data_IF_902072475086
#
_entry.id   IF_902072475086
#
_cell.length_a   1.000
_cell.length_b   1.000
_cell.length_c   1.000
_cell.angle_alpha   90.00
_cell.angle_beta   90.00
_cell.angle_gamma   90.00
#
_symmetry.space_group_name_H-M   'P 1'
#
loop_
_entity.id
_entity.type
_entity.pdbx_description
1 polymer ?
#
# COMPACT_ATOMS: atom_id res chain seq x y z
N UNK A 1 28.43 -5.22 -3.33
CA UNK A 1 28.00 -4.12 -3.88
C UNK A 1 27.57 -2.96 -3.06
N UNK A 2 26.23 -3.57 -2.86
CA UNK A 2 25.60 -3.20 -1.85
C UNK A 2 26.34 -2.34 -0.73
N UNK A 3 27.44 -3.47 -0.03
CA UNK A 3 27.95 -3.20 1.30
C UNK A 3 28.84 -2.04 1.07
N UNK A 4 29.26 -1.40 0.01
CA UNK A 4 29.96 -0.32 -0.49
C UNK A 4 29.47 0.93 -0.32
N UNK A 5 28.45 0.87 -0.58
CA UNK A 5 27.43 2.65 0.11
C UNK A 5 28.30 3.13 1.45
N UNK A 6 28.20 4.36 1.47
CA UNK A 6 28.52 4.68 2.74
C UNK A 6 27.63 5.08 3.76
N UNK A 7 28.00 4.76 5.24
CA UNK A 7 26.72 4.91 6.19
C UNK A 7 25.99 3.88 6.31
N UNK A 8 26.18 2.78 5.73
CA UNK A 8 25.59 1.31 6.06
C UNK A 8 26.26 0.63 7.04
N UNK A 9 24.98 0.55 8.18
CA UNK A 9 25.48 -0.10 9.52
C UNK A 9 25.26 -1.81 9.37
N UNK A 10 23.56 -1.86 8.67
CA UNK A 10 24.05 -3.38 8.40
C UNK A 10 23.22 -4.12 6.87
N UNK A 11 23.59 -4.90 6.80
CA UNK A 11 23.22 -5.79 5.51
C UNK A 11 22.60 -7.05 5.99
N UNK A 12 21.24 -7.35 5.78
CA UNK A 12 20.59 -8.44 6.09
C UNK A 12 20.05 -9.28 4.35
N UNK A 13 20.15 -10.25 4.36
CA UNK A 13 19.21 -11.50 3.08
C UNK A 13 18.22 -12.63 3.72
N UNK A 14 17.33 -12.27 3.07
CA UNK A 14 16.44 -13.32 3.22
C UNK A 14 16.40 -13.89 1.87
N UNK A 15 16.31 -15.21 1.24
CA UNK A 15 15.77 -15.90 0.03
C UNK A 15 14.71 -16.82 0.86
N UNK A 16 13.89 -17.27 -0.14
CA UNK A 16 13.01 -18.00 -0.08
C UNK A 16 12.31 -18.10 -1.58
N UNK A 17 11.86 -19.67 -1.48
CA UNK A 17 11.58 -19.83 -3.42
C UNK A 17 10.70 -18.85 -3.88
N UNK A 18 11.44 -18.47 -5.01
CA UNK A 18 10.31 -17.63 -5.62
C UNK A 18 10.48 -15.78 -4.90
N UNK A 19 11.28 -15.49 -4.08
CA UNK A 19 11.44 -14.56 -3.06
C UNK A 19 12.98 -14.52 -2.62
N UNK A 20 13.71 -12.88 -2.94
CA UNK A 20 14.34 -12.53 -2.36
C UNK A 20 14.30 -11.38 -1.60
N UNK A 21 14.91 -11.15 -0.30
CA UNK A 21 14.67 -9.53 0.16
C UNK A 21 15.78 -9.36 0.44
N UNK A 22 16.83 -8.27 0.15
CA UNK A 22 17.86 -7.35 1.11
C UNK A 22 17.54 -5.95 1.41
N UNK A 23 17.64 -6.36 3.08
CA UNK A 23 17.42 -5.16 4.13
C UNK A 23 19.03 -4.50 3.80
N UNK A 24 18.68 -3.21 3.91
CA UNK A 24 19.98 -2.03 4.15
C UNK A 24 19.50 -1.16 5.78
N UNK A 25 20.55 -1.86 6.04
CA UNK A 25 20.25 -0.39 7.57
C UNK A 25 21.21 0.62 6.96
N UNK A 26 20.72 2.38 7.62
CA UNK A 26 21.90 2.97 7.30
C UNK A 26 21.39 3.87 8.71
N UNK A 27 22.65 4.83 9.39
CA UNK A 27 22.76 5.40 10.00
C UNK A 27 21.15 6.07 10.61
N UNK A 28 21.41 6.23 11.73
CA UNK A 28 19.35 7.30 12.13
C UNK A 28 19.62 8.57 11.29
N UNK A 29 20.57 9.52 10.67
CA UNK A 29 20.93 10.77 10.43
C UNK A 29 20.64 11.01 8.80
N UNK A 30 20.91 9.40 8.35
CA UNK A 30 20.59 9.33 6.68
C UNK A 30 19.04 9.53 6.15
N UNK A 31 19.47 10.98 4.95
CA UNK A 31 18.35 10.70 4.56
C UNK A 31 17.68 9.68 3.97
N UNK A 32 16.22 9.62 4.01
CA UNK A 32 16.03 8.14 3.26
C UNK A 32 15.70 8.32 1.47
N UNK A 33 15.51 9.38 0.62
CA UNK A 33 15.77 9.67 -0.54
C UNK A 33 17.47 9.56 -1.05
N UNK A 34 18.24 10.04 -0.30
CA UNK A 34 19.58 9.82 -0.77
C UNK A 34 20.28 8.09 -0.52
N UNK A 35 19.69 7.61 0.34
CA UNK A 35 19.66 6.34 0.81
C UNK A 35 19.41 5.35 -0.55
N UNK A 36 17.90 6.01 -0.80
CA UNK A 36 17.23 4.95 -1.91
C UNK A 36 17.98 5.43 -3.74
N UNK A 37 18.52 6.54 -3.50
CA UNK A 37 19.44 7.05 -4.72
C UNK A 37 20.36 6.01 -4.82
N UNK A 38 21.05 6.33 -4.10
CA UNK A 38 22.75 5.37 -3.79
C UNK A 38 22.20 3.45 -3.75
N UNK A 39 21.23 3.20 -3.52
CA UNK A 39 21.06 1.26 -3.70
C UNK A 39 20.32 1.62 -5.02
N UNK A 40 19.18 2.68 -5.79
CA UNK A 40 19.20 2.77 -6.80
C UNK A 40 20.08 2.11 -8.29
N UNK A 41 21.16 3.02 -8.14
CA UNK A 41 22.58 3.32 -8.69
C UNK A 41 23.06 1.32 -8.86
N UNK A 42 23.15 0.91 -7.77
CA UNK A 42 23.53 -0.01 -7.37
C UNK A 42 22.72 -1.57 -7.91
N UNK A 43 21.26 -1.52 -7.87
CA UNK A 43 20.73 -2.17 -8.67
C UNK A 43 20.31 -2.51 -9.81
N UNK A 44 20.50 -1.03 -10.64
CA UNK A 44 21.43 -0.90 -11.89
C UNK A 44 22.21 -2.01 -12.22
N UNK A 45 23.28 -1.47 -11.55
CA UNK A 45 24.72 -2.75 -11.79
C UNK A 45 24.47 -4.00 -11.41
N UNK A 46 23.66 -4.29 -10.27
CA UNK A 46 22.69 -5.73 -9.83
C UNK A 46 22.16 -6.66 -11.19
N UNK A 47 21.71 -5.69 -11.78
CA UNK A 47 21.02 -6.10 -13.09
C UNK A 47 21.71 -6.41 -14.08
N UNK A 48 22.78 -6.09 -14.22
CA UNK A 48 23.86 -6.81 -15.66
C UNK A 48 24.48 -8.08 -14.50
N UNK A 49 24.17 -8.48 -13.59
CA UNK A 49 25.30 -9.44 -13.19
C UNK A 49 24.14 -10.57 -12.63
N UNK A 50 22.58 -10.27 -12.63
CA UNK A 50 21.81 -11.31 -12.24
C UNK A 50 21.42 -12.21 -13.68
N UNK A 51 21.42 -13.59 -13.61
CA UNK A 51 20.70 -13.91 -15.02
C UNK A 51 19.88 -13.84 -15.60
N UNK A 52 19.01 -13.87 -16.58
CA UNK A 52 17.83 -14.03 -17.40
C UNK A 52 17.15 -14.60 -16.90
N UNK A 53 15.71 -14.41 -16.41
CA UNK A 53 15.27 -15.23 -16.14
C UNK A 53 14.62 -15.48 -14.75
N UNK A 54 15.16 -15.24 -13.72
CA UNK A 54 15.73 -15.36 -12.87
C UNK A 54 14.71 -14.14 -11.66
N UNK A 55 14.14 -13.27 -12.33
CA UNK A 55 13.41 -12.28 -11.95
C UNK A 55 14.29 -10.70 -11.57
N UNK A 56 13.41 -9.23 -11.94
CA UNK A 56 14.13 -8.21 -11.78
C UNK A 56 14.34 -7.25 -10.21
N UNK A 57 15.28 -6.93 -9.59
CA UNK A 57 15.39 -6.41 -8.67
C UNK A 57 14.41 -5.13 -8.40
N UNK A 58 13.27 -4.87 -7.23
CA UNK A 58 12.89 -3.47 -7.37
C UNK A 58 12.76 -3.19 -5.81
N UNK A 59 12.66 -1.88 -5.84
CA UNK A 59 12.93 -1.35 -4.20
C UNK A 59 10.88 -1.14 -3.46
N UNK A 60 11.38 -1.71 -2.23
CA UNK A 60 10.28 -1.45 -1.77
C UNK A 60 9.51 0.04 -1.37
N UNK A 61 8.68 0.51 -1.64
CA UNK A 61 8.11 1.85 -1.32
C UNK A 61 8.70 2.59 -0.42
N UNK A 62 8.15 3.75 0.29
CA UNK A 62 9.04 4.25 1.15
C UNK A 62 7.66 4.32 2.09
N UNK A 63 8.02 3.04 3.08
CA UNK A 63 6.68 3.13 3.98
C UNK A 63 7.45 1.97 4.77
N UNK A 64 6.94 2.10 6.07
CA UNK A 64 6.49 1.18 7.08
C UNK A 64 5.47 0.54 7.66
N UNK A 65 6.07 -0.63 8.47
CA UNK A 65 5.08 -1.30 9.16
C UNK A 65 3.62 -0.38 9.83
N UNK A 66 3.87 0.55 10.21
CA UNK A 66 3.16 1.69 10.69
C UNK A 66 2.07 2.27 9.93
N UNK A 67 2.71 2.30 8.67
CA UNK A 67 1.91 3.36 7.64
C UNK A 67 0.66 2.22 7.03
N UNK A 68 0.43 1.27 7.21
CA UNK A 68 -0.89 0.26 7.44
C UNK A 68 -2.07 1.47 8.00
N UNK A 69 -2.46 2.09 6.88
CA UNK A 69 -3.54 3.10 7.53
C UNK A 69 -4.91 2.98 7.40
N UNK A 70 -5.44 1.87 6.38
CA UNK A 70 -6.55 2.25 6.07
C UNK A 70 -6.73 0.37 5.13
N UNK A 71 -7.85 -0.18 5.91
CA UNK A 71 -7.59 -1.64 5.34
C UNK A 71 -9.40 -1.97 4.77
N UNK A 72 -9.91 -2.10 3.61
CA UNK A 72 -10.90 -2.53 3.40
C UNK A 72 -11.12 -3.67 2.57
N UNK A 73 -12.66 -4.22 2.37
CA UNK A 73 -13.10 -5.54 1.44
C UNK A 73 -13.86 -5.34 -0.03
N UNK A 74 -13.60 -5.73 -0.58
CA UNK A 74 -14.37 -5.04 -2.02
C UNK A 74 -15.55 -6.89 -1.91
N UNK A 75 -16.50 -6.61 -2.48
CA UNK A 75 -17.49 -7.37 -2.57
C UNK A 75 -18.86 -7.67 -3.08
N UNK A 76 -19.46 -8.28 -3.39
CA UNK A 76 -20.83 -8.29 -4.45
C UNK A 76 -21.84 -8.51 -3.41
N UNK A 77 -22.75 -7.16 -3.70
CA UNK A 77 -23.78 -6.57 -3.14
C UNK A 77 -25.10 -8.13 -2.92
N UNK A 78 -25.86 -7.85 -1.84
CA UNK A 78 -26.78 -8.97 -2.19
C UNK A 78 -27.23 -9.06 -3.35
N UNK A 79 -27.59 -10.34 -3.46
CA UNK A 79 -28.20 -10.63 -5.29
C UNK A 79 -27.39 -10.34 -6.54
N UNK A 80 -25.99 -10.05 -6.06
CA UNK A 80 -25.14 -10.54 -7.20
C UNK A 80 -23.85 -11.12 -6.66
N UNK A 81 -23.99 -12.22 -6.13
CA UNK A 81 -23.20 -12.73 -5.41
C UNK A 81 -22.48 -13.81 -6.82
N UNK A 82 -23.36 -14.57 -7.55
CA UNK A 82 -23.22 -15.28 -8.79
C UNK A 82 -22.44 -14.79 -9.75
N UNK A 83 -22.84 -13.29 -9.90
CA UNK A 83 -22.34 -12.31 -11.13
C UNK A 83 -20.74 -11.91 -10.69
N UNK A 84 -20.28 -12.16 -9.38
CA UNK A 84 -19.09 -11.30 -9.57
C UNK A 84 -17.89 -12.38 -8.43
N UNK A 85 -17.44 -13.34 -8.97
CA UNK A 85 -16.37 -14.30 -8.52
C UNK A 85 -15.10 -13.45 -7.90
N UNK A 86 -13.92 -14.09 -7.33
CA UNK A 86 -13.04 -13.97 -6.46
C UNK A 86 -11.76 -13.22 -7.39
N UNK A 87 -12.03 -13.38 -8.56
CA UNK A 87 -11.30 -13.01 -9.91
C UNK A 87 -11.53 -11.17 -10.22
N UNK A 88 -13.16 -11.72 -10.83
CA UNK A 88 -13.82 -10.64 -11.00
C UNK A 88 -13.34 -9.61 -10.04
N UNK A 89 -13.50 -9.49 -8.67
CA UNK A 89 -13.48 -8.99 -7.18
C UNK A 89 -11.92 -8.26 -7.61
N UNK A 90 -10.67 -9.32 -7.46
CA UNK A 90 -9.69 -8.71 -7.81
C UNK A 90 -9.33 -8.10 -9.08
N UNK A 91 -10.00 -7.96 -9.92
CA UNK A 91 -9.69 -7.43 -11.54
C UNK A 91 -9.94 -5.77 -11.20
N UNK A 92 -11.48 -6.32 -10.31
CA UNK A 92 -11.91 -4.82 -9.88
C UNK A 92 -10.77 -3.82 -9.43
N UNK A 93 -10.73 -4.35 -8.21
CA UNK A 93 -9.31 -4.06 -7.09
C UNK A 93 -8.22 -3.49 -7.73
N UNK A 94 -7.72 -4.47 -8.57
CA UNK A 94 -6.34 -3.98 -9.17
C UNK A 94 -6.30 -2.90 -10.47
N UNK A 95 -7.35 -2.94 -11.31
CA UNK A 95 -7.35 -2.18 -12.22
C UNK A 95 -8.47 -1.09 -11.97
N UNK A 96 -9.24 -1.15 -10.93
CA UNK A 96 -10.44 0.15 -10.88
C UNK A 96 -10.26 0.90 -9.77
N UNK A 97 -10.26 0.22 -8.75
CA UNK A 97 -9.52 0.73 -7.26
C UNK A 97 -8.39 1.64 -7.17
N UNK A 98 -7.75 0.51 -7.02
CA UNK A 98 -6.31 0.55 -6.99
C UNK A 98 -5.57 1.63 -7.53
N UNK A 99 -5.19 1.80 -9.19
CA UNK A 99 -4.84 3.03 -9.59
C UNK A 99 -5.28 4.18 -9.14
N UNK A 100 -6.35 4.64 -8.75
CA UNK A 100 -7.12 5.87 -8.10
C UNK A 100 -6.56 6.12 -6.85
N UNK A 101 -6.56 5.27 -5.94
CA UNK A 101 -5.47 5.14 -4.71
C UNK A 101 -4.54 5.82 -4.63
N UNK A 102 -3.54 5.30 -5.93
CA UNK A 102 -1.96 5.37 -5.26
C UNK A 102 -1.90 6.98 -6.11
N UNK A 103 -2.63 7.23 -6.89
CA UNK A 103 -2.12 8.77 -6.86
C UNK A 103 -2.84 9.81 -6.07
N UNK A 104 -2.98 9.15 -4.64
CA UNK A 104 -4.00 9.84 -3.68
C UNK A 104 -2.38 10.75 -2.92
N UNK A 105 -2.55 11.67 -2.29
CA UNK A 105 -1.72 12.63 -1.64
C UNK A 105 -0.93 11.73 -0.36
N UNK A 106 0.10 11.52 -0.05
CA UNK A 106 0.35 10.65 1.13
C UNK A 106 0.65 9.26 0.80
N UNK A 107 -0.58 8.56 0.05
CA UNK A 107 -0.26 6.80 -0.25
C UNK A 107 0.94 6.71 -0.94
N UNK A 108 1.87 6.03 -0.33
CA UNK A 108 3.29 5.34 -0.94
C UNK A 108 2.90 3.91 -1.77
N UNK A 109 1.55 3.05 -1.09
CA UNK A 109 1.12 2.18 -2.24
C UNK A 109 0.33 1.61 -1.45
N UNK A 110 -0.38 0.76 -2.85
CA UNK A 110 -1.95 -0.01 -2.24
C UNK A 110 -1.74 -1.57 -2.63
N UNK A 111 -1.79 -2.42 -1.52
CA UNK A 111 -1.61 -3.70 -1.81
C UNK A 111 -2.57 -4.35 -1.94
N UNK A 112 -2.97 -5.35 -3.01
CA UNK A 112 -4.04 -6.13 -2.68
C UNK A 112 -3.91 -7.66 -2.08
N UNK A 113 -4.67 -8.40 -1.27
CA UNK A 113 -4.78 -9.01 -0.24
C UNK A 113 -6.27 -9.97 -1.26
N UNK A 114 -5.97 -11.43 -1.10
CA UNK A 114 -6.92 -12.36 -1.72
C UNK A 114 -7.07 -12.42 -2.96
N UNK A 115 -8.82 -12.91 -3.43
CA UNK A 115 -9.19 -13.18 -4.56
C UNK A 115 -7.69 -13.86 -5.94
N UNK A 116 -7.90 -13.91 -6.91
CA UNK A 116 -7.36 -15.02 -7.88
C UNK A 116 -6.63 -13.50 -8.82
N UNK A 117 -5.44 -13.38 -8.90
CA UNK A 117 -5.02 -12.62 -9.93
C UNK A 117 -5.38 -13.62 -11.04
N UNK A 118 -5.72 -12.63 -12.66
CA UNK A 118 -6.72 -13.06 -13.77
C UNK A 118 -5.47 -13.65 -15.07
N UNK A 119 -5.35 -14.69 -15.38
CA UNK A 119 -4.16 -14.69 -16.64
C UNK A 119 -4.85 -14.71 -17.40
N UNK A 120 -3.90 -14.90 -18.59
CA UNK A 120 -4.68 -15.98 -19.70
C UNK A 120 -3.59 -17.04 -19.84
N UNK A 121 -3.97 -18.31 -19.47
CA UNK A 121 -3.17 -20.09 -19.27
C UNK A 121 -3.12 -20.42 -20.73
N UNK A 122 -2.11 -20.96 -20.47
CA UNK A 122 -1.50 -21.43 -22.05
C UNK A 122 -1.86 -23.30 -21.15
N UNK A 123 -2.74 -23.97 -21.16
CA UNK A 123 -2.26 -25.28 -21.09
C UNK A 123 -1.54 -26.25 -21.83
N UNK A 124 -0.33 -26.34 -21.79
CA UNK A 124 0.19 -27.32 -22.32
C UNK A 124 -0.69 -28.59 -22.72
N UNK A 125 -0.43 -29.44 -23.60
CA UNK A 125 -0.85 -31.02 -23.80
C UNK A 125 0.10 -31.48 -24.15
N UNK A 126 1.07 -32.50 -22.90
CA UNK A 126 2.34 -33.16 -23.29
C UNK A 126 1.80 -34.07 -24.44
N UNK A 127 1.02 -34.90 -24.53
CA UNK A 127 0.76 -35.60 -26.02
C UNK A 127 0.38 -35.18 -27.72
N UNK A 128 0.35 -34.09 -27.33
CA UNK A 128 -0.20 -32.99 -28.76
C UNK A 128 1.45 -32.62 -28.92
N UNK A 129 2.11 -32.23 -27.34
CA UNK A 129 3.41 -31.63 -28.31
C UNK A 129 4.37 -32.78 -28.54
N UNK A 130 4.47 -33.95 -27.94
CA UNK A 130 5.13 -35.03 -28.37
C UNK A 130 4.89 -35.52 -29.76
N UNK A 131 3.12 -35.78 -30.49
CA UNK A 131 2.63 -36.09 -31.96
C UNK A 131 3.02 -35.10 -32.65
N UNK A 132 3.46 -34.00 -32.46
CA UNK A 132 3.68 -32.81 -32.89
C UNK A 132 5.49 -32.23 -32.92
N UNK A 133 5.95 -33.12 -32.28
CA UNK A 133 7.29 -32.95 -32.33
C UNK A 133 7.68 -31.32 -31.92
N UNK A 134 6.60 -30.92 -30.93
CA UNK A 134 6.98 -29.41 -30.20
C UNK A 134 7.37 -29.04 -29.02
N UNK A 135 8.38 -28.11 -28.75
CA UNK A 135 9.13 -28.31 -27.15
C UNK A 135 7.86 -27.45 -26.69
N UNK A 136 8.29 -27.06 -25.24
CA UNK A 136 7.32 -25.62 -24.32
C UNK A 136 8.27 -24.58 -24.71
N UNK A 137 9.65 -24.50 -25.23
CA UNK A 137 9.94 -23.62 -25.07
C UNK A 137 10.33 -23.17 -26.36
N UNK A 138 9.73 -23.83 -27.67
CA UNK A 138 9.22 -23.22 -28.82
C UNK A 138 7.78 -22.37 -28.72
N UNK A 139 7.04 -22.96 -27.41
CA UNK A 139 5.64 -22.01 -27.23
C UNK A 139 6.29 -20.94 -26.58
N UNK A 140 6.97 -20.67 -25.66
CA UNK A 140 7.20 -19.60 -25.19
C UNK A 140 8.24 -18.46 -26.33
N UNK A 141 9.00 -19.15 -26.91
CA UNK A 141 9.69 -17.83 -28.26
C UNK A 141 8.32 -17.90 -28.90
N UNK A 142 7.53 -18.53 -29.59
CA UNK A 142 6.35 -18.02 -30.39
C UNK A 142 5.66 -17.28 -29.51
N UNK A 143 5.21 -16.95 -28.10
CA UNK A 143 4.17 -15.91 -27.92
C UNK A 143 5.16 -14.93 -27.15
N UNK A 144 6.40 -14.87 -26.96
CA UNK A 144 7.37 -13.57 -26.82
C UNK A 144 7.24 -12.98 -28.21
N UNK A 145 7.52 -13.42 -29.31
CA UNK A 145 7.96 -12.88 -30.69
C UNK A 145 6.37 -12.52 -31.12
N UNK A 146 5.06 -12.97 -30.85
CA UNK A 146 4.14 -12.83 -31.93
C UNK A 146 2.99 -11.47 -30.54
N UNK A 147 3.81 -11.36 -29.81
CA UNK A 147 2.84 -10.39 -28.46
C UNK A 147 3.89 -8.91 -28.19
N UNK A 148 4.22 -7.83 -29.86
CA UNK A 148 4.99 -7.16 -29.59
C UNK A 148 4.41 -5.82 -30.64
N UNK A 149 3.89 -4.74 -30.88
CA UNK A 149 3.82 -3.93 -31.51
C UNK A 149 5.32 -3.43 -32.10
N UNK A 150 5.17 -3.62 -33.53
CA UNK A 150 6.14 -2.54 -33.95
C UNK A 150 5.78 -1.22 -35.01
N UNK A 151 6.78 -0.37 -34.61
CA UNK A 151 6.86 0.83 -35.18
C UNK A 151 7.22 0.56 -37.09
N UNK A 152 7.04 1.42 -37.58
CA UNK A 152 7.58 1.39 -39.03
C UNK A 152 7.80 2.62 -39.75
N UNK A 153 8.20 2.34 -40.65
CA UNK A 153 8.28 4.04 -41.74
C UNK A 153 6.91 4.40 -42.09
N UNK A 154 7.07 5.52 -42.89
CA UNK A 154 6.25 6.18 -43.09
C UNK A 154 5.99 6.37 -44.98
N UNK A 155 5.15 6.53 -45.51
CA UNK A 155 4.75 6.45 -46.70
C UNK A 155 4.99 8.23 -46.93
N UNK A 156 5.59 9.01 -47.65
CA UNK A 156 5.36 10.11 -48.03
C UNK A 156 4.32 10.23 -49.60
N UNK A 157 3.42 10.67 -48.77
CA UNK A 157 2.33 10.80 -50.01
C UNK A 157 1.96 12.43 -49.40
N UNK A 158 2.83 13.57 -50.52
CA UNK A 158 2.57 14.88 -50.35
C UNK A 158 1.10 14.84 -51.20
N UNK A 159 0.48 16.45 -49.81
CA UNK A 159 0.93 16.63 -48.81
C UNK A 159 1.09 15.92 -47.47
N UNK A 160 0.63 14.78 -47.24
CA UNK A 160 0.28 13.40 -46.02
C UNK A 160 1.42 12.57 -46.06
N UNK A 161 1.92 12.43 -44.99
CA UNK A 161 3.05 11.38 -44.52
C UNK A 161 1.71 10.53 -43.94
N UNK A 162 2.07 9.40 -44.19
CA UNK A 162 0.88 8.17 -43.52
C UNK A 162 2.14 7.42 -42.81
N UNK A 163 1.97 6.91 -41.33
CA UNK A 163 2.87 6.54 -40.53
C UNK A 163 2.06 4.87 -40.81
N UNK A 164 3.54 4.33 -40.85
CA UNK A 164 2.79 2.67 -40.79
C UNK A 164 3.15 2.03 -39.66
N UNK A 165 2.36 1.36 -38.72
CA UNK A 165 2.25 0.83 -37.53
C UNK A 165 2.02 -0.60 -37.61
N UNK A 166 2.83 -1.42 -37.01
CA UNK A 166 2.48 -2.91 -36.91
C UNK A 166 1.67 -3.07 -35.70
N UNK A 167 0.57 -3.55 -35.62
CA UNK A 167 -0.38 -4.28 -34.31
C UNK A 167 -0.25 -5.42 -34.21
N UNK A 168 0.63 -5.93 -33.33
CA UNK A 168 0.70 -7.51 -33.04
C UNK A 168 0.61 -7.55 -31.93
N UNK A 169 0.02 -6.98 -30.35
CA UNK A 169 0.23 -7.62 -29.54
C UNK A 169 -1.55 -8.02 -29.38
N UNK A 170 -1.44 -9.52 -28.43
CA UNK A 170 -2.72 -10.13 -28.18
C UNK A 170 -3.51 -9.38 -27.80
N UNK A 171 -4.83 -9.16 -28.30
CA UNK A 171 -6.57 -8.78 -27.33
C UNK A 171 -7.21 -9.66 -26.94
N UNK A 172 -7.23 -10.84 -27.29
CA UNK A 172 -7.75 -12.06 -27.02
C UNK A 172 -7.48 -13.62 -27.52
N UNK A 173 -8.35 -14.38 -26.63
CA UNK A 173 -7.97 -15.66 -27.03
C UNK A 173 -7.86 -16.10 -28.25
N UNK A 174 -8.54 -15.54 -29.02
CA UNK A 174 -8.13 -16.45 -30.22
C UNK A 174 -6.96 -15.81 -30.93
N UNK A 175 -6.72 -14.22 -30.71
CA UNK A 175 -5.74 -13.93 -30.94
C UNK A 175 -4.59 -15.36 -30.79
N UNK A 176 -4.08 -15.29 -29.24
CA UNK A 176 -3.48 -16.58 -28.60
C UNK A 176 -2.98 -17.53 -29.63
N UNK A 177 -4.65 -18.22 -29.47
CA UNK A 177 -4.80 -19.68 -30.59
C UNK A 177 -4.24 -19.85 -31.81
N UNK A 178 -3.99 -18.44 -32.27
CA UNK A 178 -4.03 -18.15 -33.92
C UNK A 178 -2.12 -18.34 -34.50
N UNK A 179 -1.47 -17.94 -33.18
CA UNK A 179 0.13 -17.94 -33.23
C UNK A 179 0.63 -18.89 -33.75
N UNK A 180 1.36 -18.64 -34.54
CA UNK A 180 1.90 -20.25 -35.12
C UNK A 180 3.59 -20.30 -34.30
N UNK A 181 3.46 -21.25 -33.52
CA UNK A 181 4.36 -21.82 -33.10
C UNK A 181 5.54 -21.76 -34.13
N UNK A 182 5.36 -23.19 -35.00
CA UNK A 182 6.35 -23.41 -36.07
C UNK A 182 5.82 -23.59 -37.06
N UNK A 183 6.32 -24.03 -38.40
CA UNK A 183 6.48 -24.43 -39.50
C UNK A 183 6.27 -25.92 -39.61
N UNK A 184 6.00 -26.67 -39.90
CA UNK A 184 6.87 -27.82 -40.35
C UNK A 184 5.79 -28.70 -41.69
N UNK A 185 6.80 -29.20 -42.72
CA UNK A 185 6.33 -29.46 -44.08
C UNK A 185 5.64 -28.12 -44.88
N UNK A 186 5.48 -27.20 -44.91
CA UNK A 186 4.95 -26.30 -45.15
C UNK A 186 3.17 -25.90 -44.40
N UNK A 187 3.11 -26.63 -43.20
CA UNK A 187 1.99 -26.53 -42.32
C UNK A 187 2.15 -26.01 -41.07
N UNK A 188 1.78 -24.84 -41.14
CA UNK A 188 1.58 -23.77 -39.35
C UNK A 188 1.28 -24.83 -38.37
N UNK A 189 1.66 -24.99 -37.36
CA UNK A 189 1.12 -25.74 -36.12
C UNK A 189 1.08 -24.62 -35.50
N UNK A 190 -0.42 -24.33 -34.79
CA UNK A 190 -0.11 -23.30 -34.03
C UNK A 190 -0.82 -23.64 -32.56
N UNK A 191 -0.42 -22.46 -31.63
CA UNK A 191 -0.69 -22.69 -30.32
C UNK A 191 -2.39 -23.84 -29.92
N UNK A 192 -2.98 -23.35 -30.41
CA UNK A 192 -4.80 -23.94 -30.26
C UNK A 192 -4.52 -25.89 -30.58
N UNK A 193 -3.15 -26.05 -31.60
CA UNK A 193 -3.42 -27.64 -31.55
C UNK A 193 -2.25 -28.08 -30.52
N UNK A 194 -1.62 -27.73 -30.12
CA UNK A 194 -0.77 -28.20 -28.71
C UNK A 194 -0.93 -27.18 -27.35
N UNK A 195 -1.79 -26.78 -27.01
CA UNK A 195 -2.25 -26.11 -25.76
C UNK A 195 -3.80 -26.03 -26.07
N UNK A 196 -4.32 -25.71 -24.92
CA UNK A 196 -5.84 -25.09 -24.58
C UNK A 196 -5.54 -23.79 -24.01
N UNK A 197 -5.98 -22.73 -24.58
CA UNK A 197 -5.65 -21.28 -24.33
C UNK A 197 -6.68 -20.66 -23.29
N UNK A 198 -7.12 -20.18 -22.06
CA UNK A 198 -8.27 -20.45 -21.52
C UNK A 198 -7.44 -19.24 -19.88
N UNK A 199 -8.58 -18.43 -19.71
CA UNK A 199 -8.41 -17.73 -18.62
C UNK A 199 -8.09 -18.19 -17.76
N UNK A 200 -6.93 -18.15 -16.53
CA UNK A 200 -7.13 -18.96 -15.37
C UNK A 200 -6.25 -17.97 -14.36
N UNK A 201 -6.08 -18.53 -13.47
CA UNK A 201 -5.34 -17.68 -12.51
C UNK A 201 -4.21 -17.97 -11.91
N UNK A 202 -3.07 -16.87 -11.12
CA UNK A 202 -1.74 -17.35 -11.22
C UNK A 202 -2.10 -17.94 -9.62
N UNK A 203 -0.66 -18.85 -9.33
CA UNK A 203 -0.57 -19.12 -8.03
C UNK A 203 -0.81 -18.47 -6.90
N UNK A 204 -1.27 -18.83 -5.88
CA UNK A 204 -1.77 -17.76 -4.77
C UNK A 204 -1.49 -18.24 -4.02
N UNK A 205 -0.66 -17.77 -2.63
CA UNK A 205 0.36 -18.12 -1.42
C UNK A 205 -1.12 -17.85 -0.59
N UNK A 206 -2.13 -16.95 -0.51
CA UNK A 206 -3.08 -16.98 0.55
C UNK A 206 -3.71 -16.12 0.43
N UNK A 207 -5.46 -16.41 1.12
CA UNK A 207 -6.55 -16.05 0.70
C UNK A 207 -6.90 -14.87 2.31
N UNK A 208 -7.74 -14.43 1.55
CA UNK A 208 -8.67 -13.30 2.71
C UNK A 208 -10.41 -13.88 3.26
N UNK A 209 -10.75 -14.26 4.19
CA UNK A 209 -11.70 -14.19 4.57
C UNK A 209 -12.31 -12.80 5.53
N UNK A 210 -13.70 -12.90 5.81
CA UNK A 210 -14.30 -11.90 6.25
C UNK A 210 -15.46 -12.71 7.39
N UNK A 211 -16.03 -12.76 8.65
CA UNK A 211 -17.01 -12.62 9.27
C UNK A 211 -17.85 -14.40 8.38
N UNK A 212 -16.68 -15.04 7.87
CA UNK A 212 -17.08 -16.48 7.45
C UNK A 212 -18.22 -16.49 6.65
N UNK A 213 -18.08 -15.81 5.83
CA UNK A 213 -18.92 -15.41 4.26
C UNK A 213 -18.31 -16.04 3.00
N UNK A 214 -16.92 -16.17 3.25
CA UNK A 214 -16.09 -16.59 2.38
C UNK A 214 -15.04 -16.46 1.51
N UNK A 215 -14.12 -16.52 0.39
CA UNK A 215 -13.09 -15.56 0.10
C UNK A 215 -13.36 -14.11 -0.17
N UNK A 216 -12.94 -13.23 0.24
CA UNK A 216 -13.11 -11.63 -0.21
C UNK A 216 -11.64 -11.07 -0.90
N UNK A 217 -11.41 -10.03 -1.11
CA UNK A 217 -10.65 -9.54 -1.67
C UNK A 217 -10.41 -8.36 -0.86
N UNK A 218 -9.07 -7.96 -0.46
CA UNK A 218 -9.21 -6.62 0.27
C UNK A 218 -7.58 -5.68 -0.10
N UNK A 219 -8.41 -4.85 0.14
CA UNK A 219 -7.22 -3.65 -0.62
C UNK A 219 -6.56 -3.32 1.11
N UNK A 220 -5.23 -2.74 0.65
CA UNK A 220 -4.02 -2.07 2.13
C UNK A 220 -3.78 -1.06 1.66
N UNK A 221 -4.32 0.12 2.28
CA UNK A 221 -3.40 1.60 1.60
C UNK A 221 -2.03 1.67 2.66
N UNK A 222 -1.31 2.15 2.28
CA UNK A 222 0.10 2.20 3.10
C UNK A 222 0.68 3.67 2.85
N UNK A 223 0.33 4.72 3.85
CA UNK A 223 1.28 5.94 3.97
C UNK A 223 2.48 5.84 4.02
N UNK A 224 2.91 6.69 2.94
CA UNK A 224 4.60 7.24 2.85
C UNK A 224 4.55 7.65 4.58
N UNK A 225 6.07 7.41 4.99
CA UNK A 225 7.00 7.39 5.73
C UNK A 225 6.95 9.22 6.12
N UNK A 226 6.76 9.41 7.24
CA UNK A 226 6.54 10.94 7.81
C UNK A 226 5.09 11.89 7.53
N UNK A 227 4.28 11.42 6.86
CA UNK A 227 3.50 11.70 6.52
C UNK A 227 2.34 11.64 7.52
N UNK A 228 1.13 12.62 7.98
CA UNK A 228 0.46 12.58 9.14
C UNK A 228 -0.81 11.45 8.81
N UNK A 229 -0.59 10.55 9.15
CA UNK A 229 -2.45 9.63 9.29
C UNK A 229 -3.02 9.72 9.17
N UNK A 230 -3.52 11.04 9.93
CA UNK A 230 -5.16 11.49 10.29
C UNK A 230 -5.58 12.15 9.08
N UNK A 231 -4.58 13.01 8.25
CA UNK A 231 -4.86 13.66 7.41
C UNK A 231 -4.62 13.34 5.80
N UNK A 232 -4.06 11.92 5.61
CA UNK A 232 -4.08 10.78 4.55
C UNK A 232 -5.25 9.71 4.59
N UNK A 233 -5.60 8.91 6.12
CA UNK A 233 -6.40 8.48 5.85
C UNK A 233 -7.94 9.67 5.38
N UNK A 234 -8.27 10.68 5.71
CA UNK A 234 -9.13 11.88 5.35
C UNK A 234 -9.65 11.70 3.79
N UNK A 235 -8.27 11.91 3.44
CA UNK A 235 -8.11 11.89 1.74
C UNK A 235 -8.46 10.62 0.87
N UNK A 236 -7.85 9.61 1.59
CA UNK A 236 -8.10 8.39 1.06
C UNK A 236 -9.65 8.00 0.97
N UNK A 237 -10.60 8.17 2.51
CA UNK A 237 -12.10 8.33 2.81
C UNK A 237 -12.61 9.13 1.74
N UNK A 238 -12.35 10.54 1.32
CA UNK A 238 -12.82 11.24 0.64
C UNK A 238 -12.86 10.88 -0.96
N UNK A 239 -11.82 10.31 -1.98
CA UNK A 239 -11.38 9.78 -2.67
C UNK A 239 -12.01 8.21 -2.85
N UNK A 240 -11.99 7.62 -1.41
CA UNK A 240 -13.32 6.21 -1.51
C UNK A 240 -14.39 6.39 -1.75
N UNK A 241 -15.26 7.36 -1.90
CA UNK A 241 -15.98 7.84 -1.74
C UNK A 241 -16.60 8.43 -3.58
N UNK A 242 -15.60 8.45 -4.11
CA UNK A 242 -15.25 9.13 -5.68
C UNK A 242 -15.37 7.44 -6.40
N UNK A 243 -14.57 6.81 -5.83
CA UNK A 243 -14.42 5.53 -6.36
C UNK A 243 -15.59 4.54 -6.26
N UNK A 244 -16.14 4.45 -5.31
CA UNK A 244 -17.79 3.75 -5.09
C UNK A 244 -18.36 4.29 -6.40
N UNK A 245 -18.26 5.53 -6.82
CA UNK A 245 -19.74 6.08 -7.77
C UNK A 245 -18.76 5.34 -9.12
N UNK A 246 -17.85 4.78 -9.57
CA UNK A 246 -17.06 4.26 -10.84
C UNK A 246 -16.90 3.01 -10.56
N UNK A 247 -17.78 2.46 -9.41
CA UNK A 247 -17.58 0.44 -9.33
C UNK A 247 -18.45 0.40 -10.69
N UNK A 248 -18.72 -0.86 -10.90
CA UNK A 248 -19.80 -1.74 -11.21
C UNK A 248 -20.94 -2.10 -10.69
N UNK A 249 -22.17 -1.97 -11.29
CA UNK A 249 -23.11 -2.29 -10.46
C UNK A 249 -22.69 -3.84 -9.55
N UNK A 250 -23.06 -3.67 -9.10
CA UNK A 250 -23.74 -4.73 -7.52
C UNK A 250 -22.23 -4.75 -6.63
N UNK A 251 -21.14 -4.01 -7.22
CA UNK A 251 -19.77 -4.09 -6.21
C UNK A 251 -20.19 -3.10 -4.97
N UNK A 252 -19.38 -3.46 -3.91
CA UNK A 252 -19.22 -2.64 -2.87
C UNK A 252 -18.17 -2.43 -2.06
N UNK A 253 -17.40 -1.35 -1.04
CA UNK A 253 -16.40 -1.53 -0.51
C UNK A 253 -17.06 -1.07 0.85
N UNK A 254 -16.49 -1.66 1.41
CA UNK A 254 -16.55 -1.83 3.23
C UNK A 254 -15.21 -1.65 3.55
N UNK A 255 -14.38 -0.52 4.40
CA UNK A 255 -13.62 -0.39 5.24
C UNK A 255 -13.80 -1.11 6.71
N UNK A 256 -12.93 -1.91 6.83
CA UNK A 256 -12.67 -2.54 8.21
C UNK A 256 -11.88 -2.44 8.77
N UNK A 257 -10.28 -1.80 8.80
CA UNK A 257 -9.36 -0.94 9.57
C UNK A 257 -9.49 0.16 9.30
N UNK A 258 -9.51 1.26 10.15
CA UNK A 258 -9.27 2.14 10.19
C UNK A 258 -8.30 3.12 11.12
N UNK A 259 -7.42 4.21 10.64
CA UNK A 259 -6.77 3.79 11.94
C UNK A 259 -6.49 5.12 12.66
N UNK A 260 -7.83 6.28 11.88
CA UNK A 260 -8.46 7.27 12.42
C UNK A 260 -9.16 6.81 13.92
N UNK A 261 -9.99 5.66 13.65
CA UNK A 261 -10.38 5.14 14.71
C UNK A 261 -10.23 5.43 16.07
N UNK A 262 -9.00 4.32 16.01
CA UNK A 262 -7.55 4.36 16.69
C UNK A 262 -7.24 5.48 17.75
N UNK A 263 -6.81 5.98 16.68
CA UNK A 263 -6.27 7.70 17.22
C UNK A 263 -7.06 8.53 17.39
N UNK A 264 -8.31 8.73 17.69
CA UNK A 264 -9.34 9.64 17.68
C UNK A 264 -10.02 8.99 18.76
N UNK A 265 -10.06 7.48 19.32
CA UNK A 265 -10.22 6.76 20.88
C UNK A 265 -9.01 7.59 21.74
N UNK A 266 -8.25 7.16 21.38
CA UNK A 266 -6.52 7.32 22.27
C UNK A 266 -6.70 8.75 22.70
N UNK A 267 -6.78 9.96 21.66
CA UNK A 267 -7.19 11.51 21.92
C UNK A 267 -8.04 11.50 22.80
N UNK A 268 -9.90 11.39 23.01
CA UNK A 268 -10.78 11.02 23.28
C UNK A 268 -10.24 10.89 25.16
N UNK A 269 -9.95 9.63 24.81
CA UNK A 269 -9.58 8.87 26.42
C UNK A 269 -8.58 10.03 26.85
N UNK A 270 -7.24 10.23 26.08
CA UNK A 270 -6.70 11.03 26.76
C UNK A 270 -7.32 12.33 27.59
N UNK A 271 -8.16 12.97 26.53
CA UNK A 271 -8.85 14.26 27.15
C UNK A 271 -10.02 14.21 28.38
N UNK A 272 -10.70 12.75 27.80
CA UNK A 272 -11.71 12.65 29.09
C UNK A 272 -11.01 12.82 30.42
N UNK A 273 -9.46 12.07 30.61
CA UNK A 273 -8.59 11.54 31.50
C UNK A 273 -8.04 13.18 32.56
N UNK A 274 -8.14 13.77 31.42
CA UNK A 274 -7.32 15.23 31.27
C UNK A 274 -7.97 15.76 32.43
N UNK A 275 -9.51 15.74 31.96
CA UNK A 275 -10.52 17.24 32.34
C UNK A 275 -11.05 16.60 33.79
N UNK A 276 -10.94 15.20 33.79
CA UNK A 276 -11.70 14.41 35.03
C UNK A 276 -10.65 14.94 36.12
N UNK A 277 -9.51 14.88 35.97
CA UNK A 277 -8.29 14.90 36.75
C UNK A 277 -8.47 15.81 37.24
N UNK A 278 -8.67 17.14 35.89
CA UNK A 278 -8.04 18.60 36.41
C UNK A 278 -9.28 18.92 37.76
N UNK A 279 -10.62 17.78 37.20
CA UNK A 279 -11.84 18.79 37.73
C UNK A 279 -11.67 18.06 39.43
N UNK A 280 -11.22 17.15 39.48
CA UNK A 280 -10.93 16.38 40.59
C UNK A 280 -10.04 17.08 41.66
N UNK A 281 -8.88 17.28 40.90
CA UNK A 281 -7.89 18.41 41.15
C UNK A 281 -8.40 20.01 41.85
N UNK A 282 -9.22 20.67 40.76
CA UNK A 282 -9.83 21.63 41.14
C UNK A 282 -10.69 21.68 42.46
N UNK A 283 -11.55 20.61 42.89
CA UNK A 283 -12.36 20.42 43.81
C UNK A 283 -11.70 20.20 45.20
N UNK A 284 -10.18 19.34 44.74
CA UNK A 284 -9.80 18.90 46.43
C UNK A 284 -9.28 20.53 46.87
N UNK A 285 -8.88 21.04 45.99
CA UNK A 285 -7.89 22.35 45.70
C UNK A 285 -8.97 23.41 46.56
N UNK A 286 -10.24 23.41 45.85
CA UNK A 286 -11.10 24.76 46.32
C UNK A 286 -11.52 24.01 48.33
N UNK A 287 -11.30 22.93 48.40
CA UNK A 287 -12.27 21.93 49.89
C UNK A 287 -11.01 22.54 50.57
N UNK A 288 -9.58 22.14 50.58
CA UNK A 288 -8.46 22.18 51.21
C UNK A 288 -8.46 23.92 51.34
N UNK A 289 -8.22 24.74 50.63
CA UNK A 289 -7.99 26.54 50.46
C UNK A 289 -9.29 27.13 51.07
N UNK A 290 -10.65 26.29 51.44
CA UNK A 290 -11.62 27.36 51.76
C UNK A 290 -12.26 28.27 51.10
N UNK A 291 -11.32 28.52 50.04
CA UNK A 291 -11.63 30.21 49.47
C UNK A 291 -11.53 29.64 47.77
N UNK A 292 -13.16 29.36 46.49
CA UNK A 292 -13.10 28.88 45.95
C UNK A 292 -12.28 30.19 45.29
N UNK A 293 -12.22 31.30 45.08
CA UNK A 293 -11.06 32.36 44.04
C UNK A 293 -9.71 31.79 44.03
N UNK A 294 -9.30 31.48 45.23
CA UNK A 294 -7.58 31.05 45.35
C UNK A 294 -7.44 29.33 44.34
N UNK A 295 -8.51 28.92 44.77
CA UNK A 295 -8.79 27.84 43.93
C UNK A 295 -8.43 27.66 42.47
N UNK A 296 -9.76 28.95 42.14
CA UNK A 296 -9.79 28.84 40.77
C UNK A 296 -8.25 29.80 40.61
N UNK A 297 -7.84 30.17 40.51
CA UNK A 297 -6.25 31.20 40.66
C UNK A 297 -5.25 29.97 40.27
N UNK A 298 -5.41 28.74 41.30
CA UNK A 298 -4.19 27.64 40.93
C UNK A 298 -5.04 26.86 39.82
N UNK A 299 -6.02 26.74 40.18
CA UNK A 299 -6.80 25.75 38.97
C UNK A 299 -6.13 26.40 37.02
N UNK A 300 -6.33 27.72 37.43
CA UNK A 300 -6.28 28.23 36.04
C UNK A 300 -4.41 28.07 35.76
N UNK A 301 -3.61 27.53 36.35
CA UNK A 301 -2.10 27.18 35.54
C UNK A 301 -1.94 25.99 35.22
N UNK A 302 -3.15 24.98 35.46
CA UNK A 302 -2.67 23.41 34.65
C UNK A 302 -3.33 24.05 33.06
N UNK A 303 -4.06 24.96 32.44
CA UNK A 303 -4.59 24.80 31.49
C UNK A 303 -3.40 25.54 31.22
N UNK A 304 -2.87 26.54 31.15
CA UNK A 304 -1.37 27.59 31.22
C UNK A 304 0.04 26.73 31.08
N UNK A 305 -0.09 25.90 32.08
CA UNK A 305 1.31 24.89 31.76
C UNK A 305 0.91 24.11 30.72
N UNK A 306 -0.15 23.69 30.01
CA UNK A 306 -0.05 22.68 29.32
C UNK A 306 -0.16 23.34 27.79
N UNK A 307 -0.62 24.73 27.78
CA UNK A 307 -0.58 25.45 26.71
C UNK A 307 0.47 25.80 26.42
N UNK A 308 1.43 25.96 27.22
CA UNK A 308 2.80 26.50 27.24
C UNK A 308 4.18 25.07 26.75
N UNK A 309 3.72 24.10 27.43
CA UNK A 309 4.29 22.74 26.94
C UNK A 309 4.30 22.16 25.56
N UNK A 310 3.10 22.32 24.89
CA UNK A 310 2.19 21.99 23.83
C UNK A 310 2.90 23.03 22.77
N UNK A 311 3.23 24.03 23.27
CA UNK A 311 3.73 25.74 22.22
C UNK A 311 5.26 25.68 22.14
N UNK A 312 5.81 25.25 23.63
CA UNK A 312 7.42 24.67 23.31
C UNK A 312 7.85 23.66 22.61
N UNK A 313 6.88 22.40 22.58
CA UNK A 313 7.21 21.23 21.36
C UNK A 313 7.39 21.39 20.33
N UNK A 314 5.87 22.25 19.67
CA UNK A 314 5.91 22.83 18.40
C UNK A 314 7.23 23.82 18.37
N UNK A 315 7.40 24.77 18.72
CA UNK A 315 9.07 25.46 18.71
C UNK A 315 9.72 24.95 18.81
N UNK A 316 9.82 23.49 19.46
CA UNK A 316 11.48 23.07 19.42
C UNK A 316 11.29 21.45 18.09
N UNK A 317 10.37 21.05 17.69
CA UNK A 317 9.92 20.54 16.69
C UNK A 317 9.93 18.98 17.17
N UNK A 318 9.82 18.97 18.40
CA UNK A 318 9.36 17.82 19.29
C UNK A 318 8.10 17.08 19.23
N UNK A 319 8.12 15.83 18.71
CA UNK A 319 7.22 15.23 18.16
C UNK A 319 6.14 14.57 19.45
N UNK A 320 5.02 14.95 19.82
CA UNK A 320 3.67 14.66 20.08
C UNK A 320 3.74 13.35 20.99
N UNK A 321 4.01 13.09 21.49
CA UNK A 321 3.55 11.78 21.80
C UNK A 321 2.27 10.85 22.98
N UNK A 322 1.24 10.68 22.77
CA UNK A 322 -0.13 10.55 22.79
C UNK A 322 0.27 9.58 24.91
N UNK A 323 0.90 8.89 24.88
CA UNK A 323 1.39 7.85 25.78
C UNK A 323 2.32 8.91 26.85
N UNK A 324 3.34 9.70 26.31
CA UNK A 324 3.85 10.74 27.70
C UNK A 324 2.58 11.96 27.72
N UNK A 325 1.62 12.37 27.13
CA UNK A 325 0.95 13.04 27.62
C UNK A 325 -0.56 12.48 28.96
N UNK A 326 -0.81 11.16 28.18
CA UNK A 326 -1.45 10.47 29.60
C UNK A 326 -0.93 10.31 30.93
N UNK A 327 0.46 10.63 31.08
CA UNK A 327 1.51 10.51 31.93
C UNK A 327 1.41 12.17 32.88
N UNK A 328 1.12 12.70 32.34
CA UNK A 328 0.96 14.15 32.63
C UNK A 328 0.56 14.07 34.34
N UNK A 329 1.53 14.30 35.36
CA UNK A 329 0.95 14.67 36.59
C UNK A 329 0.36 16.04 37.18
N UNK A 330 -0.85 16.31 37.09
CA UNK A 330 -1.34 17.58 37.46
C UNK A 330 -0.88 17.73 39.22
N UNK A 331 -0.41 17.33 39.84
CA UNK A 331 0.00 17.21 41.48
C UNK A 331 1.41 18.29 41.00
N UNK A 332 2.33 17.76 40.30
CA UNK A 332 3.69 18.45 40.13
C UNK A 332 3.48 20.10 39.71
N UNK A 333 2.34 19.94 38.57
CA UNK A 333 1.98 21.31 37.88
C UNK A 333 1.36 22.20 39.32
N UNK A 334 0.54 21.54 40.06
CA UNK A 334 -0.16 22.79 40.80
C UNK A 334 0.50 22.97 42.16
N UNK A 335 1.61 22.02 42.60
CA UNK A 335 2.41 22.45 44.12
C UNK A 335 3.22 23.72 43.88
N UNK A 336 3.01 23.71 43.09
CA UNK A 336 4.37 25.64 43.09
C UNK A 336 3.56 26.16 43.33
N UNK A 337 2.35 26.57 42.70
CA UNK A 337 1.18 27.45 43.00
C UNK A 337 0.16 27.73 44.31
N UNK A 338 0.29 26.14 44.51
CA UNK A 338 -0.17 25.97 45.72
C UNK A 338 0.26 26.82 47.26
N UNK A 339 1.61 26.29 47.28
CA UNK A 339 2.55 26.95 47.92
C UNK A 339 2.72 28.81 47.87
N UNK A 340 2.37 29.38 46.65
CA UNK A 340 2.47 30.31 46.49
C UNK A 340 1.15 31.36 46.94
N UNK A 341 0.09 30.31 46.48
CA UNK A 341 -1.25 31.13 46.99
C UNK A 341 -1.48 30.75 48.24
N UNK A 342 -1.40 29.46 48.93
CA UNK A 342 -1.45 29.30 50.65
C UNK A 342 -0.73 30.34 51.39
N UNK A 343 0.65 30.94 50.68
CA UNK A 343 1.22 32.15 51.46
C UNK A 343 0.75 33.20 51.73
N UNK A 344 -0.23 33.65 50.84
CA UNK A 344 -0.83 34.56 50.37
C UNK A 344 -2.33 34.78 50.95
N UNK A 345 -2.85 33.73 50.94
CA UNK A 345 -4.55 33.91 51.87
C UNK A 345 -3.89 33.76 53.67
#
# INVERSE_FOLDING_TARGET
>A
SVKSIPRVVELRSISRFGLSVVTVVFEEDVDIYWARAQITERIKEAENTIPKGVGTPEMSPVSTGLGEIYQYVVFPKKGYEEKYNATDLRTIQDWIIKPQLIGTKGVAEVNTLGGNLKQYEIAVQPDKLKSMNTTITEIFDALENNNENTGGAYIDKKPYAYFIRGVGMVSSIDDINKIVVKNQNGIPILIRDVAKVQIGSSIRYGAVTKDGKGEEVSGMVMMLKGENSGEVVKVVKDKMEQIKKSLPEGVEIEAFMDRTVLVNKAISTVQTNLIEGALIVIFILVLLLGNWRAGLVVASVIPLALLFAISMMKLFGVFFNLMSFGAIDFGLIVDGAVIIVEAII
#
